data_IF_646226198606
#
_entry.id   IF_646226198606
#
_cell.length_a   1.000
_cell.length_b   1.000
_cell.length_c   1.000
_cell.angle_alpha   90.00
_cell.angle_beta   90.00
_cell.angle_gamma   90.00
#
_symmetry.space_group_name_H-M   'P 1'
#
loop_
_entity.id
_entity.type
_entity.pdbx_description
1 polymer ?
#
# COMPACT_ATOMS: atom_id res chain seq x y z
N UNK A 1 14.55 1.74 7.08
CA UNK A 1 14.69 1.24 8.90
C UNK A 1 13.03 1.01 9.22
N UNK A 2 12.31 0.67 8.32
CA UNK A 2 11.04 -0.40 8.48
C UNK A 2 11.19 -1.57 8.48
N UNK A 3 10.92 -2.57 9.63
CA UNK A 3 11.48 -3.92 9.68
C UNK A 3 10.05 -4.28 8.87
N UNK A 4 10.02 -4.26 7.53
CA UNK A 4 9.15 -4.98 6.53
C UNK A 4 10.56 -5.33 5.67
N UNK A 5 9.82 -6.66 4.45
CA UNK A 5 11.02 -7.04 4.09
C UNK A 5 11.24 -6.06 2.82
N UNK A 6 12.25 -6.47 2.01
CA UNK A 6 12.81 -5.70 1.29
C UNK A 6 11.76 -5.90 -0.06
N UNK A 7 11.21 -7.14 -0.37
CA UNK A 7 10.63 -7.22 -1.08
C UNK A 7 9.18 -6.31 -1.35
N UNK A 8 8.89 -6.27 0.04
CA UNK A 8 7.72 -5.13 0.23
C UNK A 8 7.85 -3.54 -0.20
N UNK A 9 9.04 -2.96 0.37
CA UNK A 9 9.36 -1.75 0.17
C UNK A 9 10.27 -1.99 -1.44
N UNK A 10 10.52 -2.36 -2.18
CA UNK A 10 10.54 -2.26 -3.63
C UNK A 10 9.30 -2.54 -4.24
N UNK A 11 8.10 -3.32 -4.05
CA UNK A 11 6.94 -3.58 -4.34
C UNK A 11 6.48 -1.65 -4.36
N UNK A 12 6.37 -1.24 -3.55
CA UNK A 12 5.88 0.20 -3.04
C UNK A 12 6.20 1.08 -4.07
N UNK A 13 8.15 1.12 -4.36
CA UNK A 13 8.84 1.84 -5.47
C UNK A 13 8.49 1.57 -6.63
N UNK A 14 7.89 0.39 -6.95
CA UNK A 14 7.90 0.21 -8.39
C UNK A 14 6.50 0.26 -8.74
N UNK A 15 5.51 0.64 -8.04
CA UNK A 15 4.20 1.35 -7.98
C UNK A 15 3.77 2.12 -8.65
N UNK A 16 2.64 1.95 -9.35
CA UNK A 16 2.16 3.34 -9.84
C UNK A 16 1.04 4.07 -9.32
N UNK A 17 0.33 5.31 -9.72
CA UNK A 17 -0.41 5.44 -8.89
C UNK A 17 -1.94 4.52 -9.42
N UNK A 18 -2.21 4.14 -10.53
CA UNK A 18 -3.26 3.06 -10.40
C UNK A 18 -3.07 1.54 -9.57
N UNK A 19 -1.95 1.19 -9.02
CA UNK A 19 -1.77 0.02 -8.53
C UNK A 19 -2.00 -0.37 -6.91
N UNK A 20 -3.07 0.57 -6.55
CA UNK A 20 -4.22 0.33 -5.17
C UNK A 20 -5.40 -0.28 -5.95
N UNK A 21 -5.73 -0.99 -4.56
CA UNK A 21 -6.99 -1.97 -4.72
C UNK A 21 -7.88 -1.88 -3.60
N UNK A 22 -8.68 -1.52 -3.30
CA UNK A 22 -9.67 -1.54 -2.31
C UNK A 22 -10.55 -2.59 -2.42
N UNK A 23 -10.07 -4.00 -1.31
CA UNK A 23 -10.87 -5.21 -1.03
C UNK A 23 -12.54 -5.08 0.32
N UNK A 24 -12.77 -5.77 0.60
CA UNK A 24 -13.60 -6.16 1.70
C UNK A 24 -14.55 -4.91 1.74
N UNK A 25 -15.22 -4.20 0.65
CA UNK A 25 -16.33 -3.93 0.66
C UNK A 25 -17.89 -3.75 1.07
N UNK A 26 -17.94 -5.07 0.62
CA UNK A 26 -19.24 -5.65 0.90
C UNK A 26 -19.36 -5.98 2.45
N UNK A 27 -18.73 -6.52 2.85
CA UNK A 27 -18.19 -6.85 4.07
C UNK A 27 -18.05 -6.34 5.12
N UNK A 28 -18.10 -4.91 5.15
CA UNK A 28 -17.67 -3.51 5.73
C UNK A 28 -15.99 -4.01 6.36
N UNK A 29 -15.54 -4.23 5.85
CA UNK A 29 -13.75 -4.29 6.49
C UNK A 29 -13.05 -4.41 4.59
N UNK A 30 -12.93 -2.52 4.63
CA UNK A 30 -11.95 -2.10 3.40
C UNK A 30 -10.77 -2.17 3.85
N UNK A 31 -10.02 -2.54 3.35
CA UNK A 31 -8.63 -2.81 2.54
C UNK A 31 -8.05 -2.19 1.90
N UNK A 32 -7.49 -0.86 1.67
CA UNK A 32 -6.57 -0.99 0.70
C UNK A 32 -5.31 -1.34 0.99
N UNK A 33 -4.84 -1.92 -0.68
CA UNK A 33 -3.32 -2.68 -0.79
C UNK A 33 -2.83 -2.55 -2.47
N UNK A 34 -1.62 -2.85 -2.60
CA UNK A 34 -1.61 -2.83 -4.25
C UNK A 34 -1.90 -4.29 -4.29
N UNK A 35 -2.24 -4.07 -5.57
CA UNK A 35 -3.09 -5.31 -6.34
C UNK A 35 -1.77 -6.02 -7.02
N UNK A 36 -2.23 -7.19 -6.72
CA UNK A 36 -1.37 -8.75 -6.91
C UNK A 36 -2.44 -10.15 -6.79
N UNK A 37 -2.10 -11.27 -7.03
CA UNK A 37 -2.61 -12.46 -7.14
C UNK A 37 -3.82 -12.14 -6.02
N UNK A 38 -3.40 -12.28 -5.07
CA UNK A 38 -4.41 -12.28 -3.97
C UNK A 38 -5.52 -10.95 -3.75
N UNK A 39 -5.22 -10.16 -3.82
CA UNK A 39 -6.41 -8.97 -4.32
C UNK A 39 -7.32 -9.68 -5.13
N UNK A 40 -6.44 -9.69 -6.99
CA UNK A 40 -7.49 -10.00 -7.76
C UNK A 40 -8.13 -11.58 -7.34
N UNK A 41 -7.87 -12.33 -6.51
CA UNK A 41 -8.64 -13.65 -5.92
C UNK A 41 -9.56 -13.11 -4.92
N UNK A 42 -9.10 -12.35 -4.27
CA UNK A 42 -10.36 -12.01 -3.22
C UNK A 42 -11.07 -11.11 -3.80
N UNK A 43 -11.13 -10.07 -5.02
CA UNK A 43 -11.95 -9.57 -5.28
C UNK A 43 -12.93 -10.20 -6.63
N UNK A 44 -12.46 -10.85 -7.40
CA UNK A 44 -13.44 -11.93 -7.95
C UNK A 44 -14.52 -12.89 -6.78
N UNK A 45 -13.89 -13.11 -5.84
CA UNK A 45 -14.73 -14.02 -5.12
C UNK A 45 -15.92 -13.50 -4.18
N UNK A 46 -15.28 -11.93 -3.93
CA UNK A 46 -16.56 -11.27 -3.44
C UNK A 46 -17.46 -10.84 -4.44
N UNK A 47 -17.22 -10.50 -5.64
CA UNK A 47 -18.12 -10.07 -6.85
C UNK A 47 -18.85 -11.51 -7.15
N UNK A 48 -18.32 -12.89 -6.84
CA UNK A 48 -19.62 -14.12 -6.81
C UNK A 48 -20.12 -14.18 -5.76
N UNK A 49 -19.99 -13.59 -4.56
CA UNK A 49 -21.32 -13.45 -3.57
C UNK A 49 -20.66 -14.06 -2.38
N UNK A 50 -18.93 -14.77 -2.15
CA UNK A 50 -18.72 -15.36 -1.39
C UNK A 50 -18.50 -14.21 0.06
N UNK A 51 -18.96 -15.37 1.23
CA UNK A 51 -19.09 -14.63 2.62
C UNK A 51 -18.39 -14.32 3.15
N UNK A 52 -17.52 -13.47 4.04
CA UNK A 52 -16.36 -13.04 4.80
C UNK A 52 -15.24 -14.16 4.77
N UNK A 53 -16.15 -15.24 5.90
CA UNK A 53 -15.58 -16.34 6.38
C UNK A 53 -15.35 -16.66 4.95
N UNK A 54 -15.75 -17.21 3.88
CA UNK A 54 -15.64 -18.09 2.79
C UNK A 54 -13.77 -17.68 2.06
N UNK A 55 -13.65 -16.00 2.63
CA UNK A 55 -12.33 -15.51 1.85
C UNK A 55 -11.42 -15.95 3.31
N UNK A 56 -12.02 -15.78 4.27
CA UNK A 56 -10.65 -15.50 5.53
C UNK A 56 -9.09 -16.10 4.95
N UNK A 57 -9.16 -17.57 4.63
CA UNK A 57 -8.47 -18.30 4.20
C UNK A 57 -7.41 -17.42 3.34
N UNK A 58 -7.92 -16.41 2.63
CA UNK A 58 -6.89 -15.68 1.52
C UNK A 58 -6.09 -14.50 2.45
N UNK A 59 -6.84 -14.55 3.41
CA UNK A 59 -6.49 -12.95 4.37
C UNK A 59 -5.71 -13.23 5.15
N UNK A 60 -5.85 -14.51 6.01
CA UNK A 60 -5.42 -15.06 7.43
C UNK A 60 -3.60 -14.98 7.15
N UNK A 61 -2.90 -14.28 8.12
CA UNK A 61 -1.78 -14.28 8.09
C UNK A 61 -1.05 -13.53 6.58
N UNK A 62 -2.14 -13.02 5.84
CA UNK A 62 -1.43 -13.16 4.53
C UNK A 62 -0.58 -11.50 4.81
N UNK A 63 -0.86 -10.24 5.88
CA UNK A 63 -0.08 -8.90 5.93
C UNK A 63 1.37 -9.61 5.91
N UNK A 64 1.20 -10.92 6.65
CA UNK A 64 2.65 -11.34 7.53
C UNK A 64 3.44 -11.85 6.19
N UNK A 65 3.16 -12.67 5.21
CA UNK A 65 3.67 -13.02 3.95
C UNK A 65 4.37 -12.34 3.69
N UNK A 66 3.52 -10.71 3.15
CA UNK A 66 4.38 -9.92 2.47
C UNK A 66 5.30 -9.25 3.64
N UNK A 67 5.32 -9.02 4.50
CA UNK A 67 6.06 -8.26 5.45
C UNK A 67 6.98 -8.55 6.22
N UNK A 68 7.40 -10.38 6.51
CA UNK A 68 7.88 -11.24 7.12
C UNK A 68 8.57 -11.78 5.60
N UNK A 69 8.08 -12.47 4.97
CA UNK A 69 8.15 -13.72 3.87
C UNK A 69 8.47 -12.88 2.63
N UNK A 70 8.29 -11.49 2.68
CA UNK A 70 8.59 -11.29 1.03
C UNK A 70 7.67 -11.91 -0.13
N UNK A 71 6.28 -12.13 0.28
CA UNK A 71 5.67 -13.15 -0.60
C UNK A 71 4.57 -11.91 -1.12
N UNK A 72 5.13 -10.70 -1.64
CA UNK A 72 4.08 -9.33 -2.32
C UNK A 72 3.30 -9.99 -3.56
N UNK A 73 3.06 -11.19 -3.91
CA UNK A 73 2.31 -11.86 -4.78
C UNK A 73 1.21 -12.67 -3.52
N UNK A 74 1.25 -13.35 -3.21
CA UNK A 74 0.12 -13.92 -2.30
C UNK A 74 -0.27 -13.20 -0.84
N UNK A 75 0.91 -12.41 -0.56
CA UNK A 75 0.21 -11.46 0.52
C UNK A 75 -0.32 -10.05 0.76
N UNK A 76 -0.37 -9.54 1.68
CA UNK A 76 -1.19 -8.23 1.56
C UNK A 76 -0.20 -7.35 1.62
N UNK A 77 -0.42 -6.31 0.68
CA UNK A 77 0.30 -5.33 0.60
C UNK A 77 -0.10 -3.99 0.96
N UNK A 78 0.25 -3.65 1.98
CA UNK A 78 -0.97 -2.22 2.36
C UNK A 78 -0.60 -1.09 2.04
N UNK A 79 -0.95 -0.13 1.22
CA UNK A 79 -0.19 0.84 1.00
C UNK A 79 -1.59 1.72 0.63
N UNK A 80 -1.39 3.20 0.88
CA UNK A 80 -2.40 3.92 0.39
C UNK A 80 -2.19 4.71 -0.87
N UNK A 81 -3.01 5.42 -1.30
CA UNK A 81 -3.20 6.23 -3.15
C UNK A 81 -1.72 6.76 -3.46
N UNK A 82 -1.10 7.22 -2.27
CA UNK A 82 -0.03 8.04 -2.75
C UNK A 82 1.45 6.96 -2.83
N UNK A 83 0.93 5.91 -2.72
CA UNK A 83 2.20 5.11 -3.11
C UNK A 83 2.96 5.03 -4.12
N UNK A 84 2.46 5.26 -5.55
CA UNK A 84 2.86 5.73 -6.69
C UNK A 84 3.51 6.72 -6.72
N UNK A 85 3.79 7.97 -5.95
CA UNK A 85 4.47 8.66 -5.69
C UNK A 85 6.20 8.90 -5.40
N UNK A 86 6.20 7.20 -4.28
CA UNK A 86 7.20 7.04 -3.81
C UNK A 86 8.64 6.72 -4.56
N UNK A 87 9.16 7.14 -4.90
CA UNK A 87 10.16 6.72 -5.96
C UNK A 87 11.43 5.95 -5.28
N UNK A 88 12.11 5.90 -4.16
CA UNK A 88 12.78 5.73 -3.52
C UNK A 88 12.69 5.11 -1.96
N UNK A 89 13.96 4.54 -1.61
CA UNK A 89 13.81 4.02 0.26
C UNK A 89 14.63 4.41 0.91
N UNK A 90 14.35 5.87 1.46
CA UNK A 90 15.33 6.54 2.55
C UNK A 90 15.61 6.64 4.28
N UNK A 91 16.39 6.60 4.85
CA UNK A 91 15.92 7.06 6.28
C UNK A 91 14.83 7.86 6.72
N UNK A 92 14.15 7.73 7.72
CA UNK A 92 13.49 8.45 8.44
C UNK A 92 13.71 9.39 8.72
N UNK A 93 14.86 10.08 9.06
CA UNK A 93 15.01 11.17 9.37
C UNK A 93 15.23 12.20 7.79
N UNK A 94 15.59 11.67 6.66
CA UNK A 94 15.74 12.37 5.22
C UNK A 94 14.38 12.13 5.15
N UNK A 95 13.33 11.59 5.12
CA UNK A 95 11.81 11.44 4.55
C UNK A 95 11.45 13.00 5.20
N UNK A 96 11.32 13.34 6.66
CA UNK A 96 11.39 13.63 7.59
C UNK A 96 11.86 15.47 7.42
N UNK A 97 12.61 15.20 6.81
CA UNK A 97 14.06 16.45 6.71
C UNK A 97 12.98 17.25 4.92
N UNK A 98 13.32 16.19 4.01
CA UNK A 98 12.41 16.76 2.86
C UNK A 98 10.80 17.28 2.78
N UNK A 99 10.00 16.31 3.82
CA UNK A 99 8.84 16.69 3.53
C UNK A 99 9.30 18.25 4.25
N UNK A 100 9.76 18.71 4.89
CA UNK A 100 9.94 20.03 5.85
C UNK A 100 10.54 21.05 4.91
N UNK A 101 11.18 20.59 3.85
CA UNK A 101 11.80 21.76 3.41
C UNK A 101 10.98 21.65 2.06
N UNK A 102 10.23 20.79 1.23
CA UNK A 102 9.35 20.65 0.80
C UNK A 102 8.22 22.02 0.49
N UNK A 103 7.79 21.51 2.05
CA UNK A 103 6.60 22.14 2.81
C UNK A 103 6.92 23.90 2.98
N UNK A 104 8.34 24.05 3.28
CA UNK A 104 9.11 25.35 3.28
C UNK A 104 8.92 26.20 2.05
N UNK A 105 9.52 24.91 1.10
CA UNK A 105 9.75 26.01 -0.69
C UNK A 105 7.90 26.18 -0.88
N UNK A 106 7.47 25.01 -0.58
CA UNK A 106 5.62 25.45 -1.18
C UNK A 106 4.80 26.57 -0.53
N UNK A 107 5.08 27.00 0.96
CA UNK A 107 5.07 28.36 1.89
C UNK A 107 5.46 29.65 1.08
N UNK A 108 6.77 29.28 1.06
CA UNK A 108 6.85 30.93 0.08
C UNK A 108 6.32 30.80 -1.41
N UNK A 109 6.33 29.89 -1.80
CA UNK A 109 5.56 30.34 -3.44
C UNK A 109 3.86 30.82 -3.12
N UNK A 110 3.15 29.74 -2.34
CA UNK A 110 2.33 30.47 -2.15
C UNK A 110 1.96 31.65 -1.55
N UNK A 111 3.16 32.47 -0.85
CA UNK A 111 3.02 33.53 -0.15
C UNK A 111 3.15 34.47 -1.54
N UNK A 112 3.27 34.36 -2.61
CA UNK A 112 4.07 34.82 -4.23
C UNK A 112 1.97 34.85 -4.71
N UNK A 113 1.39 33.87 -4.36
CA UNK A 113 0.45 34.66 -5.14
C UNK A 113 -1.05 35.62 -3.92
N UNK A 114 -0.46 35.92 -3.15
CA UNK A 114 -1.61 36.64 -2.50
C UNK A 114 -0.39 37.84 -2.35
#
# INVERSE_FOLDING_TARGET
EAVVSDAYKNRIVKSKDIDSAVTGRTHGHPVRSLRNDMTREYARLEAEGKSFEELEYLTLGSLRKAVQEGDVIHGTVMAGQIAGLIQDIKPCREIIEDMMRECQALARKAADFV
#
